data_IF_404285177378
#
_entry.id   IF_404285177378
#
_cell.length_a   1.000
_cell.length_b   1.000
_cell.length_c   1.000
_cell.angle_alpha   90.00
_cell.angle_beta   90.00
_cell.angle_gamma   90.00
#
_symmetry.space_group_name_H-M   'P 1'
#
loop_
_entity.id
_entity.type
_entity.pdbx_description
1 polymer ?
#
# COMPACT_ATOMS: atom_id res chain seq x y z
N UNK A 1 -4.67 21.81 -2.99
CA UNK A 1 -5.02 20.43 -2.03
C UNK A 1 -5.66 19.79 -1.36
N UNK A 2 -6.66 18.63 -1.27
CA UNK A 2 -7.33 18.31 -0.31
C UNK A 2 -6.90 17.57 0.55
N UNK A 3 -7.04 18.07 1.91
CA UNK A 3 -6.15 17.22 3.18
C UNK A 3 -7.62 16.28 3.46
N UNK A 4 -7.35 15.07 3.81
CA UNK A 4 -8.75 14.50 4.66
C UNK A 4 -8.59 13.27 5.54
N UNK A 5 -8.63 13.30 6.85
CA UNK A 5 -8.56 12.16 8.04
C UNK A 5 -9.42 11.52 8.09
N UNK A 6 -9.38 10.33 8.37
CA UNK A 6 -10.02 9.06 8.67
C UNK A 6 -10.66 8.13 8.14
N UNK A 7 -10.63 7.12 8.09
CA UNK A 7 -10.63 5.81 7.46
C UNK A 7 -11.04 6.12 6.08
N UNK A 8 -9.98 5.24 5.40
CA UNK A 8 -9.55 5.46 3.93
C UNK A 8 -10.70 4.97 3.14
N UNK A 9 -11.10 3.68 3.52
CA UNK A 9 -12.39 3.20 2.64
C UNK A 9 -13.63 3.95 2.72
N UNK A 10 -13.91 4.75 3.98
CA UNK A 10 -15.19 5.31 4.04
C UNK A 10 -15.07 7.08 2.74
N UNK A 11 -13.95 7.25 3.29
CA UNK A 11 -13.10 8.81 2.87
C UNK A 11 -13.49 8.72 1.09
N UNK A 12 -13.21 7.36 0.35
CA UNK A 12 -13.10 7.09 -0.86
C UNK A 12 -14.36 7.07 -1.15
N UNK A 13 -15.56 6.95 -0.76
CA UNK A 13 -16.60 7.12 -1.29
C UNK A 13 -17.43 8.23 -1.61
N UNK A 14 -16.60 9.24 -0.76
CA UNK A 14 -16.92 10.96 -1.39
C UNK A 14 -15.94 11.06 -2.89
N UNK A 15 -15.45 10.55 -3.34
CA UNK A 15 -14.54 10.45 -4.41
C UNK A 15 -15.28 10.16 -5.69
N UNK A 16 -15.47 10.64 -6.71
CA UNK A 16 -16.06 10.88 -8.01
C UNK A 16 -15.40 9.29 -8.75
N UNK A 17 -16.45 8.46 -9.43
CA UNK A 17 -15.82 7.29 -10.40
C UNK A 17 -14.57 7.69 -11.18
N UNK A 18 -13.59 7.45 -11.67
CA UNK A 18 -13.02 7.67 -12.92
C UNK A 18 -12.50 8.95 -12.93
N UNK A 19 -11.79 9.15 -11.59
CA UNK A 19 -11.11 10.41 -11.24
C UNK A 19 -10.31 10.74 -11.05
N UNK A 20 -9.26 9.86 -10.56
CA UNK A 20 -8.11 9.55 -9.81
C UNK A 20 -6.75 9.37 -10.83
N UNK A 21 -5.68 9.40 -11.34
CA UNK A 21 -4.89 9.62 -12.28
C UNK A 21 -3.60 8.92 -12.23
N UNK A 22 -3.43 8.86 -10.79
CA UNK A 22 -2.79 7.87 -9.92
C UNK A 22 -2.89 7.95 -8.22
N UNK A 23 -2.41 6.96 -8.00
CA UNK A 23 -2.91 6.27 -6.82
C UNK A 23 -1.27 5.80 -6.33
N UNK A 24 -0.87 6.72 -4.96
CA UNK A 24 0.24 6.47 -3.98
C UNK A 24 -0.77 6.47 -2.43
N UNK A 25 0.27 4.77 -1.81
CA UNK A 25 -0.55 4.52 -0.95
C UNK A 25 0.78 3.47 -0.03
N UNK A 26 0.72 4.24 1.21
CA UNK A 26 1.03 3.66 2.12
C UNK A 26 0.42 2.82 3.01
N UNK A 27 -0.04 1.83 3.13
CA UNK A 27 -1.30 1.18 3.99
C UNK A 27 -0.70 0.56 5.29
N UNK A 28 -1.89 0.85 6.10
CA UNK A 28 -1.23 -0.04 7.08
C UNK A 28 -0.93 -2.00 7.49
N UNK A 29 -0.49 -2.05 8.02
CA UNK A 29 0.40 -3.83 7.54
C UNK A 29 -0.09 -4.23 8.20
N UNK A 30 -0.58 -4.22 9.57
CA UNK A 30 -1.41 -5.09 10.88
C UNK A 30 0.48 -5.37 12.02
N UNK A 31 1.35 -4.73 11.44
CA UNK A 31 2.73 -5.41 12.17
C UNK A 31 3.03 -4.58 13.24
N UNK A 32 2.75 -3.61 13.86
CA UNK A 32 3.13 -2.58 14.83
C UNK A 32 1.92 -2.61 15.87
N UNK A 33 2.20 -2.32 17.20
CA UNK A 33 1.50 -2.35 18.30
C UNK A 33 0.20 -1.36 18.03
N UNK A 34 0.37 -0.27 17.59
CA UNK A 34 -0.39 1.07 17.23
C UNK A 34 -1.81 0.74 16.65
N UNK A 35 -2.52 1.93 17.51
CA UNK A 35 -4.17 1.59 17.23
C UNK A 35 -4.58 1.43 15.71
N UNK A 36 -4.12 2.82 14.49
CA UNK A 36 -3.91 2.97 13.75
C UNK A 36 -3.50 1.95 12.63
N UNK A 37 -2.67 1.02 12.47
CA UNK A 37 -1.83 -0.61 12.08
C UNK A 37 -2.83 -1.27 11.83
N UNK A 38 -4.31 -1.47 11.54
CA UNK A 38 -5.00 -2.67 11.40
C UNK A 38 -4.58 -2.84 9.83
N UNK A 39 -4.51 -4.50 9.10
CA UNK A 39 -4.41 -4.78 8.29
C UNK A 39 -5.57 -4.35 7.70
N UNK A 40 -5.79 -3.44 6.69
CA UNK A 40 -6.72 -3.01 5.73
C UNK A 40 -7.65 -4.15 4.82
N UNK A 41 -8.95 -3.89 5.01
CA UNK A 41 -9.93 -5.30 3.91
C UNK A 41 -8.90 -4.53 2.30
N UNK A 42 -9.00 -5.72 1.79
CA UNK A 42 -7.82 -5.94 0.81
C UNK A 42 -8.96 -5.62 -0.55
N UNK A 43 -10.41 -6.72 -0.59
CA UNK A 43 -11.01 -6.72 -1.60
C UNK A 43 -11.98 -5.44 -1.92
N UNK A 44 -12.50 -4.59 -0.03
CA UNK A 44 -13.06 -3.62 0.00
C UNK A 44 -12.13 -2.57 -0.64
N UNK A 45 -10.72 -2.26 -0.48
CA UNK A 45 -10.34 -1.94 -0.85
C UNK A 45 -9.94 -1.58 -2.43
N UNK A 46 -9.30 -2.59 -3.18
CA UNK A 46 -9.58 -3.02 -4.68
C UNK A 46 -11.00 -2.09 -5.28
N UNK A 47 -12.11 -2.70 -5.01
CA UNK A 47 -13.14 -2.56 -4.83
C UNK A 47 -13.51 -0.94 -5.27
N UNK A 48 -13.00 -0.37 -4.43
CA UNK A 48 -12.97 1.82 -4.39
C UNK A 48 -11.99 1.80 -5.37
N UNK A 49 -10.76 1.63 -4.78
CA UNK A 49 -9.64 1.86 -6.08
C UNK A 49 -9.93 1.61 -7.63
N UNK A 50 -10.78 0.65 -7.75
CA UNK A 50 -11.07 -0.03 -9.49
C UNK A 50 -12.22 0.65 -9.81
N UNK A 51 -13.05 1.68 -8.52
CA UNK A 51 -13.89 2.98 -8.95
C UNK A 51 -13.46 4.19 -9.18
N UNK A 52 -12.95 4.60 -8.29
CA UNK A 52 -11.99 5.80 -8.49
C UNK A 52 -11.08 6.22 -9.22
N UNK A 53 -10.20 5.03 -9.70
CA UNK A 53 -8.77 5.38 -10.54
C UNK A 53 -9.58 4.94 -11.91
N UNK A 54 -8.81 6.00 -12.70
CA UNK A 54 -8.67 6.06 -14.20
C UNK A 54 -8.45 4.50 -14.67
N UNK A 55 -8.94 3.98 -16.15
CA UNK A 55 -8.70 2.90 -16.91
C UNK A 55 -6.90 2.21 -16.47
N UNK A 56 -6.24 3.85 -17.00
CA UNK A 56 -4.76 3.96 -16.99
C UNK A 56 -4.22 4.25 -15.86
N UNK A 57 -4.74 4.56 -14.95
CA UNK A 57 -4.31 4.47 -13.91
C UNK A 57 -3.19 4.04 -13.16
N UNK A 58 -1.91 4.18 -12.68
CA UNK A 58 -1.10 3.85 -12.33
C UNK A 58 -1.26 3.41 -10.38
N UNK A 59 -0.78 2.44 -9.68
CA UNK A 59 -1.83 2.48 -8.72
C UNK A 59 -0.18 1.99 -8.34
N UNK A 60 0.52 2.71 -7.25
CA UNK A 60 1.97 2.55 -6.08
C UNK A 60 1.75 2.40 -4.43
N UNK A 61 2.23 1.31 -4.01
CA UNK A 61 2.67 1.06 -2.67
C UNK A 61 3.81 0.64 -1.84
N UNK A 62 3.96 1.24 -0.88
CA UNK A 62 5.31 0.83 -0.43
C UNK A 62 4.79 -0.11 0.35
N UNK A 63 5.45 -1.22 0.99
CA UNK A 63 5.14 -2.32 1.64
C UNK A 63 6.21 -3.34 1.92
N UNK A 64 6.27 -4.13 2.86
CA UNK A 64 7.25 -5.20 3.14
C UNK A 64 6.80 -6.15 2.63
N UNK A 65 7.69 -7.39 2.85
CA UNK A 65 7.89 -8.88 1.92
C UNK A 65 6.47 -9.58 2.34
N UNK A 66 6.10 -9.43 3.66
CA UNK A 66 4.61 -10.12 4.11
C UNK A 66 3.24 -9.70 3.98
N UNK A 67 3.73 -8.39 3.60
CA UNK A 67 2.30 -7.57 3.26
C UNK A 67 2.20 -7.77 1.95
N UNK A 68 3.19 -7.22 1.20
CA UNK A 68 3.29 -7.01 -0.29
C UNK A 68 2.97 -8.55 -0.57
N UNK A 69 3.31 -9.35 -0.34
CA UNK A 69 2.79 -10.91 -0.63
C UNK A 69 0.97 -11.13 -0.90
N UNK A 70 0.54 -10.38 0.31
CA UNK A 70 -1.10 -10.70 0.51
C UNK A 70 -1.28 -9.28 -0.75
N UNK A 71 -1.06 -8.50 -0.61
CA UNK A 71 -1.05 -7.06 -1.69
C UNK A 71 -1.23 -8.12 -3.24
N UNK A 72 -0.55 -8.40 -3.66
CA UNK A 72 0.32 -9.04 -4.94
C UNK A 72 -0.97 -10.30 -5.02
N UNK A 73 -1.25 -10.84 -4.27
CA UNK A 73 -2.08 -12.29 -3.78
C UNK A 73 -3.50 -11.57 -4.00
N UNK A 74 -4.14 -10.53 -3.64
CA UNK A 74 -5.42 -9.84 -4.22
C UNK A 74 -5.71 -9.26 -5.37
N UNK A 75 -4.31 -8.95 -5.96
CA UNK A 75 -4.51 -8.06 -7.38
C UNK A 75 -3.79 -8.71 -8.15
N UNK A 76 -3.54 -10.00 -8.44
CA UNK A 76 -2.15 -10.68 -9.09
C UNK A 76 -2.30 -10.05 -10.77
N UNK A 77 -3.39 -10.29 -11.35
CA UNK A 77 -3.80 -10.12 -12.67
C UNK A 77 -3.09 -8.54 -13.30
N UNK A 78 -2.59 -7.70 -11.96
CA UNK A 78 -2.89 -6.42 -12.44
C UNK A 78 -1.25 -5.93 -11.76
N UNK A 79 -0.59 -6.71 -11.08
CA UNK A 79 0.53 -6.62 -10.73
C UNK A 79 1.44 -6.90 -12.06
N UNK A 80 2.33 -5.34 -12.27
CA UNK A 80 3.55 -5.70 -12.93
C UNK A 80 4.87 -5.13 -12.54
N UNK A 81 5.34 -4.94 -11.28
CA UNK A 81 6.61 -4.71 -11.28
C UNK A 81 6.74 -4.00 -9.79
N UNK A 82 8.02 -4.54 -9.61
CA UNK A 82 8.77 -3.78 -8.04
C UNK A 82 10.04 -2.89 -8.17
N UNK A 83 9.99 -1.96 -7.20
CA UNK A 83 11.55 -1.12 -7.39
C UNK A 83 11.45 -1.53 -5.38
N UNK A 84 13.03 -1.02 -5.54
CA UNK A 84 13.55 -1.24 -4.12
C UNK A 84 13.78 -0.11 -3.62
N UNK A 85 13.32 0.66 -2.87
CA UNK A 85 13.71 1.88 -1.63
C UNK A 85 14.84 1.71 -0.94
N UNK A 86 15.88 2.06 -0.81
CA UNK A 86 17.19 1.91 -0.27
C UNK A 86 16.94 3.25 0.83
N UNK A 87 16.62 2.87 2.25
CA UNK A 87 16.76 3.81 2.96
C UNK A 87 18.29 4.59 3.27
N UNK A 88 17.93 5.54 3.96
CA UNK A 88 19.61 6.20 4.76
C UNK A 88 19.84 5.40 5.83
N UNK A 89 18.61 5.50 6.83
CA UNK A 89 18.93 4.36 7.63
C UNK A 89 18.61 2.84 8.10
N UNK A 90 18.95 2.13 8.70
CA UNK A 90 18.55 0.46 8.68
C UNK A 90 17.31 0.71 10.25
N UNK A 91 16.07 -0.15 10.02
CA UNK A 91 15.64 -0.65 11.11
C UNK A 91 15.33 -2.02 11.76
N UNK A 92 15.17 -1.98 12.18
CA UNK A 92 14.72 -3.59 13.35
C UNK A 92 16.27 -4.12 13.99
N UNK A 93 16.78 -2.59 14.61
CA UNK A 93 17.89 -3.23 15.83
C UNK A 93 17.82 -3.85 16.94
N UNK A 94 16.16 -3.68 17.40
CA UNK A 94 16.01 -3.92 18.58
C UNK A 94 15.74 -6.34 18.23
N UNK A 95 16.06 -6.42 16.64
CA UNK A 95 15.66 -7.89 16.50
C UNK A 95 17.01 -8.36 15.63
N UNK A 96 18.10 -7.31 15.78
CA UNK A 96 19.45 -7.50 15.25
C UNK A 96 19.81 -8.98 15.35
N UNK A 97 19.78 -9.77 16.70
CA UNK A 97 19.98 -10.75 17.07
C UNK A 97 19.27 -12.22 16.43
N UNK A 98 18.26 -11.87 15.66
CA UNK A 98 17.33 -12.60 15.72
C UNK A 98 17.18 -12.92 14.78
N UNK A 99 17.21 -11.36 13.90
CA UNK A 99 17.06 -11.00 11.90
C UNK A 99 17.45 -9.99 11.73
N UNK A 100 17.82 -9.98 10.31
CA UNK A 100 19.25 -9.08 9.90
C UNK A 100 17.83 -7.97 10.05
N UNK A 101 18.85 -6.38 9.78
CA UNK A 101 18.56 -4.92 10.08
C UNK A 101 17.75 -5.09 8.52
N UNK A 102 17.01 -4.24 8.02
CA UNK A 102 16.54 -3.69 7.28
C UNK A 102 17.14 -2.39 6.94
N UNK A 103 16.82 -1.96 5.92
CA UNK A 103 17.66 -0.96 4.93
C UNK A 103 16.77 -0.67 3.84
N UNK A 104 15.84 -1.03 3.29
CA UNK A 104 14.77 -1.05 2.07
C UNK A 104 13.54 -1.35 2.56
N UNK A 105 12.58 -0.89 2.00
CA UNK A 105 11.51 -1.29 1.12
C UNK A 105 11.03 -1.71 0.13
N UNK A 106 9.85 -1.90 -0.38
CA UNK A 106 9.54 -2.48 -1.23
C UNK A 106 8.18 -1.80 -1.93
N UNK A 107 8.56 -1.36 -3.02
CA UNK A 107 7.41 -0.71 -4.09
C UNK A 107 7.14 -1.20 -4.80
N UNK A 108 5.20 -1.83 -4.57
CA UNK A 108 5.21 -2.03 -6.19
C UNK A 108 4.34 -1.45 -6.32
N UNK A 109 4.02 -1.60 -7.75
CA UNK A 109 3.53 -1.23 -8.95
C UNK A 109 2.51 -1.51 -9.69
N UNK A 110 1.21 -1.35 -9.86
CA UNK A 110 -0.16 -2.01 -10.19
C UNK A 110 -1.01 -1.02 -11.24
N UNK A 111 -0.97 -1.66 -12.72
CA UNK A 111 -1.93 -1.35 -13.25
C UNK A 111 -2.32 -2.35 -14.57
N UNK A 112 -3.22 -1.68 -15.27
CA UNK A 112 -4.72 -2.36 -16.11
C UNK A 112 -3.77 -2.64 -17.28
#
# INVERSE_FOLDING_TARGET
MDLRNGDCLEIMKGINENSVDLMFADLPYGVTSEKWDIAINLELFWKEINRICKADAAMIFTCTAKFGYELIKSNEKNFRTDLIWVKSSSTGHLNAKKCPMRKHELIYIFYN
#
